data_IF_772751381151
#
_entry.id   IF_772751381151
#
_cell.length_a   1.000
_cell.length_b   1.000
_cell.length_c   1.000
_cell.angle_alpha   90.00
_cell.angle_beta   90.00
_cell.angle_gamma   90.00
#
_symmetry.space_group_name_H-M   'P 1'
#
loop_
_entity.id
_entity.type
_entity.pdbx_description
1 polymer ?
#
# COMPACT_ATOMS: atom_id res chain seq x y z
N UNK A 1 1.35 5.19 3.24
CA UNK A 1 3.14 5.12 3.47
C UNK A 1 3.96 5.18 2.17
N UNK A 2 5.29 5.95 2.54
CA UNK A 2 5.97 6.84 1.47
C UNK A 2 6.98 5.18 1.22
N UNK A 3 6.92 4.70 -0.49
CA UNK A 3 7.65 3.89 -0.86
C UNK A 3 9.40 3.98 -0.72
N UNK A 4 9.77 3.40 -0.89
CA UNK A 4 11.28 3.47 -1.36
C UNK A 4 11.83 4.28 -2.02
N UNK A 5 11.24 3.97 -2.93
CA UNK A 5 11.76 4.74 -4.45
C UNK A 5 11.67 6.07 -4.51
N UNK A 6 10.28 6.59 -3.50
CA UNK A 6 10.35 8.37 -3.05
C UNK A 6 11.22 8.99 -2.25
N UNK A 7 11.75 7.85 -1.10
CA UNK A 7 13.04 8.25 -0.58
C UNK A 7 14.73 8.80 -1.36
N UNK A 8 14.20 7.65 -2.23
CA UNK A 8 15.20 7.47 -3.27
C UNK A 8 14.87 8.67 -4.07
N UNK A 9 13.51 9.33 -4.86
CA UNK A 9 13.90 10.33 -5.74
C UNK A 9 13.92 11.87 -4.25
N UNK A 10 13.79 11.83 -3.15
CA UNK A 10 13.88 12.80 -2.78
C UNK A 10 15.06 13.29 -2.13
N UNK A 11 15.81 11.83 -2.51
CA UNK A 11 17.21 12.19 -2.54
C UNK A 11 18.24 12.55 -3.34
N UNK A 12 17.82 12.32 -4.57
CA UNK A 12 18.30 12.72 -6.02
C UNK A 12 17.86 13.80 -6.18
N UNK A 13 16.86 14.67 -5.80
CA UNK A 13 16.38 16.17 -5.63
C UNK A 13 17.56 16.62 -4.58
N UNK A 14 17.90 15.96 -3.52
CA UNK A 14 18.80 17.07 -2.98
C UNK A 14 20.14 16.85 -3.15
N UNK A 15 20.87 15.82 -4.07
CA UNK A 15 22.00 15.77 -4.38
C UNK A 15 22.19 16.81 -5.57
N UNK A 16 20.97 16.81 -6.51
CA UNK A 16 20.90 17.52 -7.56
C UNK A 16 21.26 18.94 -7.42
N UNK A 17 20.33 19.52 -6.40
CA UNK A 17 20.31 21.02 -5.49
C UNK A 17 21.16 20.73 -4.89
N UNK A 18 22.27 20.55 -4.31
CA UNK A 18 23.18 20.59 -3.64
C UNK A 18 24.63 20.85 -5.05
N UNK A 19 24.43 20.17 -5.96
CA UNK A 19 25.41 19.75 -7.01
C UNK A 19 24.95 21.21 -8.04
N UNK A 20 24.47 22.34 -7.12
CA UNK A 20 23.84 23.39 -8.08
C UNK A 20 23.16 23.06 -9.67
N UNK A 21 22.63 21.89 -9.53
CA UNK A 21 21.94 21.45 -11.18
C UNK A 21 20.47 21.29 -11.19
N UNK A 22 20.01 22.42 -11.51
CA UNK A 22 17.98 22.49 -11.23
C UNK A 22 17.36 21.78 -11.79
N UNK A 23 16.60 21.56 -11.35
CA UNK A 23 15.77 20.57 -12.37
C UNK A 23 14.60 20.74 -13.22
N UNK A 24 14.81 21.28 -14.24
CA UNK A 24 14.57 22.27 -15.07
C UNK A 24 13.59 21.08 -16.43
N UNK A 25 13.92 19.65 -16.19
CA UNK A 25 12.78 19.10 -16.77
C UNK A 25 12.38 17.68 -16.00
N UNK A 26 11.74 18.10 -15.38
CA UNK A 26 11.00 16.86 -14.32
C UNK A 26 10.69 15.03 -15.46
N UNK A 27 10.35 15.64 -16.15
CA UNK A 27 10.22 13.74 -17.07
C UNK A 27 11.37 13.24 -17.09
N UNK A 28 12.57 14.24 -17.86
CA UNK A 28 13.96 13.54 -18.18
C UNK A 28 14.44 13.36 -16.42
N UNK A 29 14.43 13.34 -15.66
CA UNK A 29 14.98 13.57 -14.80
C UNK A 29 14.62 12.27 -13.86
N UNK A 30 12.91 12.25 -13.82
CA UNK A 30 11.89 10.83 -13.26
C UNK A 30 12.71 9.36 -14.18
N UNK A 31 13.07 9.92 -15.85
CA UNK A 31 13.15 8.77 -16.06
C UNK A 31 15.01 8.27 -16.02
N UNK A 32 15.94 9.15 -15.62
CA UNK A 32 17.16 9.32 -14.98
C UNK A 32 17.36 8.29 -13.81
N UNK A 33 16.01 8.86 -13.00
CA UNK A 33 15.97 8.19 -11.86
C UNK A 33 15.36 6.91 -11.45
N UNK A 34 14.57 6.12 -12.50
CA UNK A 34 13.93 5.07 -12.87
C UNK A 34 15.08 4.47 -13.49
N UNK A 35 15.55 4.51 -14.17
CA UNK A 35 17.31 3.63 -14.71
C UNK A 35 18.39 3.66 -13.69
N UNK A 36 18.18 4.58 -12.92
CA UNK A 36 19.72 4.73 -12.18
C UNK A 36 19.33 3.49 -10.70
N UNK A 37 17.65 3.91 -10.21
CA UNK A 37 17.16 2.35 -9.02
C UNK A 37 16.86 1.06 -10.22
N UNK A 38 16.28 1.09 -11.20
CA UNK A 38 16.75 -0.10 -11.44
C UNK A 38 17.92 -0.76 -11.95
N UNK A 39 18.97 -0.47 -11.49
CA UNK A 39 20.33 -0.70 -11.93
C UNK A 39 21.00 -0.67 -10.29
N UNK A 40 20.23 -0.57 -9.23
CA UNK A 40 20.75 -0.22 -7.96
C UNK A 40 21.13 -1.47 -7.83
N UNK A 41 21.97 -2.05 -6.72
CA UNK A 41 21.76 -3.04 -5.79
C UNK A 41 21.33 -3.48 -4.89
N UNK A 42 21.27 -4.17 -4.30
CA UNK A 42 20.27 -4.22 -3.28
C UNK A 42 20.01 -3.72 -1.85
N UNK A 43 21.83 -4.08 -1.64
CA UNK A 43 22.74 -3.11 -0.71
C UNK A 43 22.31 -1.25 -0.96
N UNK A 44 22.36 -0.94 -1.71
CA UNK A 44 22.28 0.49 -2.09
C UNK A 44 20.84 0.68 -2.05
N UNK A 45 20.13 0.14 -1.98
CA UNK A 45 18.64 -0.32 -1.91
C UNK A 45 18.38 -0.02 -0.46
N UNK A 46 19.01 -0.88 0.39
CA UNK A 46 18.26 -1.38 1.63
C UNK A 46 18.26 -0.18 2.59
N UNK A 47 19.18 0.94 2.55
CA UNK A 47 18.84 2.16 3.43
C UNK A 47 17.55 2.87 3.07
N UNK A 48 17.02 2.77 1.57
CA UNK A 48 15.54 3.27 1.20
C UNK A 48 14.66 2.73 1.64
N UNK A 49 14.70 1.27 1.71
CA UNK A 49 13.94 -0.17 1.94
C UNK A 49 13.69 0.52 3.82
N UNK A 50 14.85 0.40 4.42
CA UNK A 50 14.72 0.52 5.87
C UNK A 50 13.92 1.67 6.01
N UNK A 51 13.66 3.26 5.50
CA UNK A 51 13.10 4.06 5.80
C UNK A 51 11.37 3.78 5.57
N UNK A 52 11.40 2.71 4.26
CA UNK A 52 9.93 2.90 3.50
C UNK A 52 9.68 1.82 4.58
N UNK A 53 10.12 0.68 5.57
CA UNK A 53 9.62 -0.30 6.25
C UNK A 53 9.15 0.90 7.71
N UNK A 54 10.07 1.58 8.05
CA UNK A 54 9.86 2.35 9.29
C UNK A 54 8.38 3.43 9.02
N UNK A 55 8.79 4.14 7.45
CA UNK A 55 7.14 5.03 7.42
C UNK A 55 5.94 3.69 7.47
N UNK A 56 6.02 2.63 6.95
CA UNK A 56 4.71 1.76 6.60
C UNK A 56 4.66 1.40 8.39
N UNK A 57 5.45 1.74 8.99
CA UNK A 57 4.94 0.97 10.49
C UNK A 57 4.30 2.38 11.18
N UNK A 58 4.98 3.65 11.08
CA UNK A 58 4.00 4.65 10.88
C UNK A 58 2.45 5.02 10.68
N UNK A 59 2.37 4.74 9.55
CA UNK A 59 1.35 4.65 8.76
C UNK A 59 0.22 3.64 9.24
N UNK A 60 0.97 2.47 9.39
CA UNK A 60 -0.19 1.60 9.96
C UNK A 60 -0.88 1.84 11.66
N UNK A 61 0.81 2.68 12.74
CA UNK A 61 -0.12 2.85 13.87
C UNK A 61 -1.32 3.89 13.67
N UNK A 62 -0.67 5.15 13.02
CA UNK A 62 -1.73 6.21 12.33
C UNK A 62 -3.08 5.38 12.05
N UNK A 63 -3.29 4.52 11.41
CA UNK A 63 -4.55 4.17 10.84
C UNK A 63 -4.89 2.96 11.65
N UNK A 64 -4.37 2.52 12.59
CA UNK A 64 -5.28 1.81 13.71
C UNK A 64 -5.69 2.67 14.79
N UNK A 65 -5.03 4.10 14.88
CA UNK A 65 -5.57 5.27 15.51
C UNK A 65 -7.23 5.81 14.91
N UNK A 66 -6.97 5.50 13.70
CA UNK A 66 -7.49 6.16 12.58
C UNK A 66 -8.75 5.25 12.76
N UNK A 67 -8.88 3.78 12.49
CA UNK A 67 -9.58 3.34 12.40
C UNK A 67 -10.36 2.25 13.46
N UNK A 68 -9.93 2.92 14.62
CA UNK A 68 -10.32 3.24 15.74
C UNK A 68 -11.26 4.44 16.47
N UNK A 69 -11.02 5.25 15.40
CA UNK A 69 -11.64 6.39 15.42
C UNK A 69 -12.60 6.44 14.54
N UNK A 70 -13.38 5.41 14.11
CA UNK A 70 -14.95 5.55 13.09
C UNK A 70 -15.67 5.70 14.53
N UNK A 71 -15.61 7.08 14.65
CA UNK A 71 -17.25 7.07 15.68
C UNK A 71 -18.60 6.03 15.29
N UNK A 72 -18.42 5.74 14.17
CA UNK A 72 -19.78 5.11 13.82
C UNK A 72 -19.64 3.48 13.96
N UNK A 73 -18.22 3.47 14.12
CA UNK A 73 -17.86 1.57 14.63
C UNK A 73 -17.53 1.32 16.13
N UNK A 74 -16.78 2.46 16.53
CA UNK A 74 -16.25 2.00 17.68
C UNK A 74 -17.79 1.98 19.03
N UNK A 75 -18.09 0.91 19.51
CA UNK A 75 -18.74 0.71 20.20
C UNK A 75 -20.27 0.38 20.00
N UNK A 76 -20.60 0.51 18.89
CA UNK A 76 -21.96 0.05 18.14
C UNK A 76 -21.59 -1.67 18.08
N UNK A 77 -23.22 -2.31 18.40
CA UNK A 77 -23.32 -3.06 18.06
C UNK A 77 -23.10 -3.81 16.49
N UNK A 78 -22.43 -5.14 15.86
CA UNK A 78 -22.53 -5.20 14.17
C UNK A 78 -23.71 -5.08 13.80
N UNK A 79 -24.00 -4.03 12.81
CA UNK A 79 -25.23 -4.20 11.93
C UNK A 79 -25.77 -5.94 11.65
N UNK A 80 -26.66 -6.25 12.13
CA UNK A 80 -27.78 -7.44 11.58
C UNK A 80 -27.14 -7.88 10.55
N UNK A 81 -26.73 -9.36 10.29
CA UNK A 81 -26.73 -9.60 8.58
C UNK A 81 -27.67 -9.95 7.67
N UNK A 82 -28.06 -9.21 6.69
CA UNK A 82 -29.03 -9.14 5.74
C UNK A 82 -29.42 -10.43 5.52
N UNK A 83 -30.85 -10.90 5.36
CA UNK A 83 -31.37 -12.08 4.86
C UNK A 83 -30.60 -12.51 3.84
N UNK A 84 -29.98 -12.01 2.61
CA UNK A 84 -28.90 -12.57 1.14
C UNK A 84 -27.71 -13.38 2.33
N UNK A 85 -26.73 -12.61 2.86
CA UNK A 85 -25.88 -12.78 4.08
C UNK A 85 -25.71 -14.50 4.69
N UNK A 86 -27.54 -14.28 5.15
CA UNK A 86 -27.73 -15.37 6.16
C UNK A 86 -27.85 -16.48 4.90
N UNK A 87 -28.60 -16.37 3.94
CA UNK A 87 -28.71 -17.46 2.90
C UNK A 87 -27.47 -17.75 2.57
N UNK A 88 -26.80 -16.75 1.82
CA UNK A 88 -25.04 -17.61 1.72
C UNK A 88 -24.21 -18.15 2.66
N UNK A 89 -24.34 -18.04 4.06
CA UNK A 89 -23.96 -18.58 4.79
C UNK A 89 -24.49 -20.28 4.84
N UNK A 90 -25.33 -20.58 4.97
CA UNK A 90 -26.38 -22.24 4.83
C UNK A 90 -26.27 -22.44 3.28
N UNK A 91 -26.26 -21.73 2.20
CA UNK A 91 -25.50 -22.31 0.42
C UNK A 91 -24.09 -22.96 0.59
N UNK A 92 -23.26 -21.37 1.35
CA UNK A 92 -21.72 -22.14 1.34
C UNK A 92 -21.88 -23.20 2.12
N UNK A 93 -22.38 -23.40 2.99
CA UNK A 93 -22.16 -24.83 4.27
C UNK A 93 -23.23 -25.60 3.27
N UNK A 94 -23.75 -25.65 2.41
CA UNK A 94 -24.41 -27.02 1.81
C UNK A 94 -23.35 -27.04 0.15
N UNK A 95 -22.40 -26.07 -0.29
CA UNK A 95 -21.85 -26.76 -1.22
C UNK A 95 -20.52 -26.74 -0.80
N UNK A 96 -20.07 -26.48 0.43
CA UNK A 96 -19.03 -26.67 0.80
C UNK A 96 -18.26 -28.34 0.52
N UNK A 97 -17.44 -28.27 -0.39
CA UNK A 97 -16.85 -29.54 -0.95
C UNK A 97 -17.38 -30.01 -2.13
N UNK A 98 -18.32 -29.61 -3.00
CA UNK A 98 -18.90 -30.10 -4.36
C UNK A 98 -18.51 -28.86 -5.38
N UNK A 99 -18.13 -29.01 -6.45
CA UNK A 99 -17.61 -28.66 -7.40
C UNK A 99 -18.87 -28.04 -8.28
N UNK A 100 -19.12 -26.74 -8.06
CA UNK A 100 -20.31 -25.77 -8.66
C UNK A 100 -19.56 -25.55 -9.94
N UNK A 101 -20.16 -26.36 -11.44
CA UNK A 101 -20.34 -25.92 -12.26
C UNK A 101 -20.91 -24.36 -13.00
N UNK A 102 -20.25 -23.41 -13.44
CA UNK A 102 -20.40 -22.39 -13.46
C UNK A 102 -22.17 -22.71 -14.51
N UNK A 103 -22.53 -23.16 -15.17
CA UNK A 103 -23.55 -23.65 -15.79
C UNK A 103 -25.23 -23.61 -15.50
N UNK A 104 -25.11 -24.14 -13.60
CA UNK A 104 -26.37 -24.35 -13.44
C UNK A 104 -26.33 -23.22 -11.96
N UNK A 105 -26.12 -22.08 -12.08
CA UNK A 105 -26.55 -21.13 -11.57
C UNK A 105 -27.46 -20.31 -12.19
#
# INVERSE_FOLDING_TARGET
FTSAYFFFLSKMREDSKKAGKPITKIAEFTKDCSAKWAKMNDKDKEPFSKKAAADKKRYDAEMAVYKGKDPNDAGKPKRPQSAYFCFLADFRAKMKGKNIDPQEI
#
